data_IF_800658918806
#
_entry.id   IF_800658918806
#
_cell.length_a   1.000
_cell.length_b   1.000
_cell.length_c   1.000
_cell.angle_alpha   90.00
_cell.angle_beta   90.00
_cell.angle_gamma   90.00
#
_symmetry.space_group_name_H-M   'P 1'
#
loop_
_entity.id
_entity.type
_entity.pdbx_description
1 polymer ?
#
# COMPACT_ATOMS: atom_id res chain seq x y z
N UNK A 1 15.95 -8.81 0.53
CA UNK A 1 15.97 -9.38 -0.85
C UNK A 1 16.75 -10.51 -0.95
N UNK A 2 16.59 -11.75 -1.33
CA UNK A 2 16.78 -12.70 -1.90
C UNK A 2 18.30 -12.05 -3.05
N UNK A 3 19.08 -13.16 -2.86
CA UNK A 3 20.20 -12.98 -4.03
C UNK A 3 20.33 -12.59 -5.35
N UNK A 4 19.62 -13.78 -5.57
CA UNK A 4 18.81 -13.40 -7.32
C UNK A 4 17.88 -12.10 -7.84
N UNK A 5 17.62 -11.49 -6.97
CA UNK A 5 16.72 -10.27 -7.68
C UNK A 5 17.64 -9.16 -7.78
N UNK A 6 18.86 -9.38 -6.44
CA UNK A 6 19.71 -7.98 -6.00
C UNK A 6 20.11 -7.89 -7.16
N UNK A 7 20.45 -8.89 -8.65
CA UNK A 7 21.47 -8.44 -9.90
C UNK A 7 20.75 -7.83 -10.93
N UNK A 8 18.90 -7.39 -10.67
CA UNK A 8 18.06 -6.84 -11.64
C UNK A 8 18.15 -5.96 -11.60
N UNK A 9 18.36 -5.36 -12.90
CA UNK A 9 18.23 -3.87 -13.47
C UNK A 9 17.04 -3.06 -12.76
N UNK A 10 15.95 -3.90 -12.86
CA UNK A 10 14.75 -3.14 -12.06
C UNK A 10 14.24 -3.85 -11.20
N UNK A 11 14.55 -3.36 -9.49
CA UNK A 11 14.27 -4.05 -8.25
C UNK A 11 12.87 -3.61 -7.85
N UNK A 12 12.29 -4.74 -7.51
CA UNK A 12 10.85 -4.76 -6.78
C UNK A 12 11.33 -4.57 -5.46
N UNK A 13 10.29 -3.42 -4.84
CA UNK A 13 10.79 -2.82 -3.46
C UNK A 13 9.76 -2.96 -2.55
N UNK A 14 10.45 -2.97 -1.32
CA UNK A 14 9.62 -3.58 -0.52
C UNK A 14 9.37 -5.03 0.11
N UNK A 15 9.25 -5.94 -1.36
CA UNK A 15 8.93 -7.50 -1.14
C UNK A 15 9.32 -8.26 -0.13
N UNK A 16 10.53 -8.29 0.07
CA UNK A 16 10.60 -9.38 1.33
C UNK A 16 10.08 -8.47 2.93
N UNK A 17 10.00 -7.24 2.98
CA UNK A 17 9.56 -7.02 4.26
C UNK A 17 7.81 -7.37 3.85
N UNK A 18 7.23 -6.96 3.50
CA UNK A 18 5.70 -7.38 3.14
C UNK A 18 5.85 -8.76 3.40
N UNK A 19 6.81 -9.64 2.48
CA UNK A 19 6.33 -11.36 2.91
C UNK A 19 7.24 -11.72 4.47
N UNK A 20 7.85 -11.02 5.35
CA UNK A 20 8.63 -11.15 6.36
C UNK A 20 6.58 -11.01 7.43
N UNK A 21 6.55 -9.34 6.91
CA UNK A 21 5.22 -9.51 7.64
C UNK A 21 3.87 -9.98 7.24
N UNK A 22 4.02 -11.32 5.98
CA UNK A 22 2.88 -11.90 6.17
C UNK A 22 3.02 -13.27 7.22
N UNK A 23 4.11 -13.85 6.82
CA UNK A 23 4.68 -14.94 7.63
C UNK A 23 4.71 -14.35 9.30
N UNK A 24 4.34 -13.33 9.87
CA UNK A 24 4.78 -12.54 11.53
C UNK A 24 2.99 -12.82 11.99
N UNK A 25 1.69 -11.94 10.50
CA UNK A 25 0.78 -12.39 11.03
C UNK A 25 0.42 -13.61 10.79
N UNK A 26 0.34 -14.66 9.94
CA UNK A 26 0.22 -15.58 9.89
C UNK A 26 0.51 -16.77 11.53
N UNK A 27 1.51 -16.52 12.13
CA UNK A 27 1.95 -16.87 12.98
C UNK A 27 1.35 -16.25 14.11
N UNK A 28 1.08 -15.40 14.41
CA UNK A 28 1.10 -14.51 15.51
C UNK A 28 -0.31 -13.93 16.06
N UNK A 29 -0.91 -13.87 14.30
CA UNK A 29 -2.40 -13.41 14.51
C UNK A 29 -3.35 -14.27 14.26
N UNK A 30 -4.98 -13.98 14.30
CA UNK A 30 -5.67 -15.23 13.73
C UNK A 30 -7.08 -14.45 13.21
N UNK A 31 -7.28 -12.94 13.47
CA UNK A 31 -8.35 -11.75 13.21
C UNK A 31 -7.84 -10.28 12.80
N UNK A 32 -8.14 -9.83 12.63
CA UNK A 32 -7.96 -8.14 11.60
C UNK A 32 -8.20 -7.98 10.45
N UNK A 33 -7.11 -7.02 10.42
CA UNK A 33 -6.88 -6.45 9.09
C UNK A 33 -5.60 -6.17 8.95
N UNK A 34 -5.12 -6.97 7.74
CA UNK A 34 -3.63 -6.63 6.66
C UNK A 34 -4.04 -5.05 5.96
N UNK A 35 -3.21 -4.21 6.11
CA UNK A 35 -3.10 -2.96 5.09
C UNK A 35 -1.88 -3.09 4.61
N UNK A 36 -1.35 -3.07 3.64
CA UNK A 36 -0.27 -2.47 3.09
C UNK A 36 -0.19 -0.83 2.79
N UNK A 37 0.17 -0.60 3.63
CA UNK A 37 0.98 0.97 3.84
C UNK A 37 2.29 1.26 3.73
N UNK A 38 2.84 2.16 3.09
CA UNK A 38 3.83 2.29 2.53
C UNK A 38 4.53 3.92 3.17
N UNK A 39 5.25 4.14 3.41
CA UNK A 39 6.35 4.92 4.41
C UNK A 39 5.66 6.63 3.70
N UNK A 40 6.17 6.49 2.60
CA UNK A 40 5.54 8.16 2.40
C UNK A 40 4.28 8.74 1.71
N UNK A 41 3.19 7.66 1.79
CA UNK A 41 1.63 7.38 1.52
C UNK A 41 1.19 8.57 2.67
N UNK A 42 0.26 9.12 1.96
CA UNK A 42 -1.08 9.96 3.13
C UNK A 42 -2.32 9.54 3.14
N UNK A 43 -2.86 9.28 4.14
CA UNK A 43 -4.03 8.39 4.62
C UNK A 43 -5.13 9.08 5.38
N UNK A 44 -6.26 9.30 4.82
CA UNK A 44 -7.57 9.76 5.75
C UNK A 44 -7.58 8.81 6.87
N UNK A 45 -8.06 9.40 8.13
CA UNK A 45 -8.56 8.30 9.35
C UNK A 45 -9.75 7.59 9.23
N UNK A 46 -10.58 8.12 8.20
CA UNK A 46 -11.70 7.37 7.89
C UNK A 46 -11.64 6.25 7.10
N UNK A 47 -10.34 6.26 6.11
CA UNK A 47 -9.91 4.75 5.71
C UNK A 47 -9.98 3.61 6.84
N UNK A 48 -9.48 3.88 7.79
CA UNK A 48 -9.08 3.19 9.35
C UNK A 48 -10.50 2.35 9.76
N UNK A 49 -11.19 3.53 9.88
CA UNK A 49 -12.28 3.38 10.29
C UNK A 49 -13.32 2.08 9.44
N UNK A 50 -13.22 1.61 8.10
CA UNK A 50 -13.45 1.47 7.38
C UNK A 50 -12.54 -0.12 7.10
N UNK A 51 -11.26 -0.19 7.50
CA UNK A 51 -10.74 -1.24 7.42
C UNK A 51 -10.44 -2.17 8.77
N UNK A 52 -11.20 -1.75 9.48
CA UNK A 52 -11.85 -2.25 11.01
C UNK A 52 -12.31 -3.38 10.41
N UNK A 53 -13.69 -3.43 9.26
CA UNK A 53 -14.92 -4.60 9.46
C UNK A 53 -14.52 -4.89 7.54
N UNK A 54 -13.37 -5.18 7.28
CA UNK A 54 -13.25 -5.96 5.89
C UNK A 54 -12.94 -7.61 6.85
N UNK A 55 -13.97 -8.12 5.77
CA UNK A 55 -14.37 -9.57 5.74
C UNK A 55 -13.22 -10.95 5.13
N UNK A 56 -12.96 -10.10 3.84
CA UNK A 56 -12.54 -10.62 2.83
C UNK A 56 -11.22 -9.93 2.72
N UNK A 57 -11.53 -9.19 1.46
CA UNK A 57 -10.73 -8.27 0.74
C UNK A 57 -11.89 -7.00 0.45
N UNK A 58 -10.65 -6.00 0.78
CA UNK A 58 -11.46 -4.98 0.19
C UNK A 58 -10.89 -3.95 -1.01
N UNK A 59 -11.33 -2.75 -1.95
CA UNK A 59 -10.73 -2.32 -3.01
C UNK A 59 -11.72 -0.98 -2.57
N UNK A 60 -10.15 -0.29 -2.70
CA UNK A 60 -10.56 1.69 -3.00
C UNK A 60 -9.63 2.58 -3.89
N UNK A 61 -10.42 3.55 -4.17
CA UNK A 61 -9.40 4.72 -4.96
C UNK A 61 -8.08 4.60 -4.48
N UNK A 62 -7.11 4.99 -4.91
CA UNK A 62 -5.86 5.53 -4.56
C UNK A 62 -5.35 7.05 -5.41
N UNK A 63 -5.08 8.10 -4.95
CA UNK A 63 -4.65 9.20 -5.45
C UNK A 63 -3.48 9.98 -5.45
N UNK A 64 -3.11 10.37 -6.87
CA UNK A 64 -1.63 10.65 -7.37
C UNK A 64 -0.81 9.48 -7.68
N UNK A 65 -1.67 8.57 -7.93
CA UNK A 65 -1.28 8.10 -9.35
C UNK A 65 -0.58 8.29 -10.64
N UNK A 66 0.58 8.67 -10.72
CA UNK A 66 1.35 8.69 -12.33
C UNK A 66 0.61 10.03 -13.02
N UNK A 67 0.26 9.65 -13.95
CA UNK A 67 0.05 10.82 -14.78
C UNK A 67 -1.81 10.93 -14.71
N UNK A 68 -2.11 9.65 -14.10
CA UNK A 68 -3.51 9.02 -14.26
C UNK A 68 -4.40 9.62 -13.29
N UNK A 69 -3.85 10.36 -11.92
CA UNK A 69 -3.78 10.97 -10.89
C UNK A 69 -5.01 10.20 -9.76
N UNK A 70 -5.70 9.20 -10.24
CA UNK A 70 -6.37 8.34 -9.52
C UNK A 70 -6.07 6.50 -10.36
N UNK A 71 -6.03 5.64 -9.11
CA UNK A 71 -5.70 3.95 -9.51
C UNK A 71 -6.91 3.66 -8.36
N UNK A 72 -8.05 2.93 -9.44
CA UNK A 72 -9.34 2.70 -8.77
C UNK A 72 -10.30 1.59 -9.42
N UNK A 73 -10.86 0.61 -8.42
CA UNK A 73 -12.06 -0.28 -9.19
C UNK A 73 -12.82 0.75 -9.70
N UNK A 74 -13.31 0.24 -11.35
CA UNK A 74 -14.43 1.08 -12.01
C UNK A 74 -15.77 0.01 -11.39
N UNK A 75 -16.40 0.94 -10.79
CA UNK A 75 -17.31 0.62 -10.42
C UNK A 75 -19.48 1.04 -11.09
N UNK A 76 -19.81 -0.13 -11.74
CA UNK A 76 -21.20 0.02 -12.00
C UNK A 76 -22.43 -0.68 -10.68
N UNK A 77 -23.68 0.11 -10.30
CA UNK A 77 -24.15 -0.65 -9.89
C UNK A 77 -23.75 -1.67 -8.73
N UNK A 78 -22.85 -1.23 -7.90
CA UNK A 78 -22.01 -1.58 -7.06
C UNK A 78 -21.22 -2.99 -7.15
N UNK A 79 -21.12 -3.34 -8.17
CA UNK A 79 -20.33 -4.48 -8.51
C UNK A 79 -18.78 -3.71 -9.47
N UNK A 80 -17.53 -4.56 -9.37
CA UNK A 80 -16.56 -3.91 -10.07
C UNK A 80 -16.83 -4.50 -11.60
N UNK A 81 -16.51 -3.41 -12.50
CA UNK A 81 -16.94 -3.87 -14.30
C UNK A 81 -15.27 -3.66 -14.61
N UNK A 82 -14.29 -3.04 -13.83
CA UNK A 82 -12.78 -3.29 -14.70
C UNK A 82 -12.07 -2.46 -13.65
N UNK A 83 -10.89 -2.00 -13.91
CA UNK A 83 -9.67 -1.13 -13.10
C UNK A 83 -9.92 0.00 -13.88
N UNK A 84 -9.50 1.17 -13.25
CA UNK A 84 -8.68 2.05 -13.81
C UNK A 84 -7.22 2.31 -13.11
N UNK A 85 -6.13 2.72 -13.95
CA UNK A 85 -4.93 2.67 -13.23
C UNK A 85 -4.16 3.16 -14.33
N UNK A 86 -3.03 3.65 -14.06
CA UNK A 86 -1.90 4.17 -15.01
C UNK A 86 -0.76 3.27 -15.91
N UNK A 87 -0.94 1.75 -15.58
CA UNK A 87 -0.32 0.99 -15.71
C UNK A 87 -1.10 -0.53 -15.85
N UNK A 88 -2.05 -0.92 -16.83
CA UNK A 88 -2.69 -1.87 -17.33
C UNK A 88 -1.60 -2.98 -17.33
N UNK A 89 -0.43 -3.13 -18.10
CA UNK A 89 0.48 -4.39 -18.14
C UNK A 89 -0.29 -6.16 -18.41
N UNK A 90 -1.18 -5.84 -18.72
CA UNK A 90 -2.34 -7.20 -18.78
C UNK A 90 -2.65 -8.22 -17.31
N UNK A 91 -2.24 -7.06 -16.53
CA UNK A 91 -3.06 -7.41 -15.23
C UNK A 91 -4.22 -7.96 -14.97
N UNK A 92 -4.39 -8.86 -14.00
CA UNK A 92 -5.54 -8.86 -13.87
C UNK A 92 -6.72 -7.98 -12.56
N UNK A 93 -5.51 -7.81 -11.59
CA UNK A 93 -6.17 -6.67 -10.82
C UNK A 93 -5.07 -5.42 -10.64
N UNK A 94 -5.11 -4.77 -12.16
CA UNK A 94 -4.34 -3.02 -11.88
C UNK A 94 -4.93 -2.41 -11.20
N UNK A 95 -4.18 -2.52 -9.60
CA UNK A 95 -4.50 -1.40 -8.69
C UNK A 95 -3.06 -1.36 -7.77
N UNK A 96 -3.02 0.18 -6.94
CA UNK A 96 -1.54 0.20 -6.38
C UNK A 96 -1.97 -0.35 -4.93
N UNK A 97 -0.82 -0.64 -4.69
CA UNK A 97 -0.58 -1.24 -3.67
C UNK A 97 -1.45 -0.87 -2.58
N UNK A 98 -1.71 0.99 -1.77
CA UNK A 98 -2.34 0.89 -0.87
C UNK A 98 -4.00 0.86 -1.40
N UNK A 99 -4.41 0.18 -2.88
CA UNK A 99 -6.00 0.23 -2.92
C UNK A 99 -6.27 -1.06 -2.24
N UNK A 100 -6.24 -1.50 -1.91
CA UNK A 100 -6.61 -2.74 -1.38
C UNK A 100 -6.59 -3.40 0.19
N UNK A 101 -7.07 -4.35 0.67
CA UNK A 101 -6.61 -4.89 2.17
C UNK A 101 -7.35 -6.22 2.16
N UNK A 102 -6.45 -6.89 3.03
CA UNK A 102 -7.02 -8.33 2.97
C UNK A 102 -7.69 -8.87 4.82
N UNK A 103 -8.81 -9.20 5.22
CA UNK A 103 -9.05 -10.09 6.27
C UNK A 103 -7.83 -11.10 6.91
N UNK A 104 -7.34 -11.04 8.15
CA UNK A 104 -6.28 -11.97 8.30
C UNK A 104 -6.87 -13.41 8.68
N UNK A 105 -8.03 -13.53 8.97
CA UNK A 105 -8.77 -14.64 8.54
C UNK A 105 -8.90 -15.00 6.96
N UNK A 106 -9.23 -14.21 6.10
CA UNK A 106 -9.10 -14.51 4.73
C UNK A 106 -7.83 -15.25 4.29
N UNK A 107 -6.66 -14.64 4.54
CA UNK A 107 -4.69 -14.92 4.35
C UNK A 107 -4.72 -15.88 4.44
N UNK A 108 -5.11 -16.17 6.15
CA UNK A 108 -5.17 -17.76 6.86
C UNK A 108 -5.45 -19.00 6.15
N UNK A 109 -6.70 -18.89 5.19
CA UNK A 109 -6.98 -20.22 4.30
C UNK A 109 -6.63 -20.07 2.68
N UNK A 110 -5.39 -18.88 2.46
CA UNK A 110 -4.73 -18.80 1.52
C UNK A 110 -3.27 -19.00 1.74
N UNK A 111 -2.82 -19.90 3.01
CA UNK A 111 -1.37 -20.49 3.13
C UNK A 111 0.02 -19.65 2.14
N UNK A 112 -0.34 -20.13 1.05
CA UNK A 112 0.08 -19.80 0.40
C UNK A 112 0.92 -18.58 -0.87
N UNK A 113 -0.07 -17.73 -0.46
CA UNK A 113 -0.34 -15.73 -0.75
C UNK A 113 0.65 -15.20 -0.16
N UNK A 114 1.55 -14.62 -1.46
CA UNK A 114 2.57 -14.00 -0.59
C UNK A 114 2.78 -13.06 -2.00
N UNK A 115 3.57 -11.94 -1.91
CA UNK A 115 4.03 -10.69 -2.71
C UNK A 115 5.30 -11.36 -3.72
N UNK A 116 5.01 -11.59 -4.73
CA UNK A 116 5.73 -11.92 -6.08
C UNK A 116 7.05 -11.07 -5.81
N UNK A 117 8.17 -11.60 -5.57
CA UNK A 117 9.39 -10.74 -6.73
C UNK A 117 9.34 -10.15 -8.45
N UNK A 118 8.01 -9.77 -8.51
CA UNK A 118 8.03 -9.08 -10.11
C UNK A 118 8.04 -7.98 -10.10
N UNK A 119 8.73 -7.45 -10.70
CA UNK A 119 8.94 -5.96 -10.92
C UNK A 119 7.64 -5.54 -11.53
N UNK A 120 6.20 -4.83 -11.08
CA UNK A 120 5.22 -4.22 -11.87
C UNK A 120 4.00 -5.08 -11.90
N UNK A 121 4.07 -6.20 -11.28
CA UNK A 121 3.32 -7.37 -10.87
C UNK A 121 3.13 -7.58 -9.40
N UNK A 122 3.59 -7.07 -8.50
CA UNK A 122 3.54 -7.17 -7.32
C UNK A 122 2.00 -7.48 -6.10
N UNK A 123 1.64 -6.34 -6.72
CA UNK A 123 -0.24 -6.45 -5.87
C UNK A 123 -1.03 -7.37 -6.93
N UNK A 124 -0.72 -7.93 -8.31
CA UNK A 124 -1.47 -8.23 -9.25
C UNK A 124 -1.17 -9.69 -8.60
N UNK A 125 -0.46 -10.22 -8.83
CA UNK A 125 0.08 -11.47 -8.41
C UNK A 125 0.04 -11.92 -6.92
N UNK A 126 0.18 -10.61 -6.19
CA UNK A 126 -0.12 -10.91 -4.64
C UNK A 126 -2.12 -11.62 -4.74
N UNK A 127 -2.82 -10.37 -4.89
CA UNK A 127 -4.12 -10.63 -5.18
C UNK A 127 -4.25 -11.80 -5.94
N UNK A 128 -3.85 -11.99 -7.11
CA UNK A 128 -4.10 -13.51 -8.28
C UNK A 128 -3.91 -14.71 -6.52
N UNK A 129 -3.02 -14.71 -6.02
CA UNK A 129 -2.48 -15.54 -5.09
C UNK A 129 -3.44 -15.86 -3.94
N UNK A 130 -4.56 -14.74 -3.76
CA UNK A 130 -5.86 -15.00 -2.52
C UNK A 130 -6.86 -16.01 -3.76
N UNK A 131 -6.58 -16.61 -4.86
CA UNK A 131 -7.97 -17.35 -5.53
C UNK A 131 -8.57 -18.68 -4.71
N UNK A 132 -9.62 -18.84 -4.63
CA UNK A 132 -10.62 -18.51 -5.41
C UNK A 132 -11.02 -16.43 -5.00
N UNK A 133 -11.01 -15.69 -5.16
CA UNK A 133 -11.40 -14.67 -5.12
C UNK A 133 -12.53 -13.77 -6.45
N UNK A 134 -14.24 -14.12 -6.02
CA UNK A 134 -14.80 -13.16 -6.98
C UNK A 134 -14.77 -11.83 -7.12
N UNK A 135 -14.45 -11.01 -7.63
CA UNK A 135 -14.87 -9.84 -7.78
C UNK A 135 -16.18 -9.24 -7.09
N UNK A 136 -17.44 -10.22 -7.27
CA UNK A 136 -18.90 -9.68 -6.55
C UNK A 136 -18.22 -9.80 -4.86
N UNK A 137 -17.36 -10.68 -4.41
CA UNK A 137 -17.19 -10.41 -3.16
C UNK A 137 -16.02 -9.79 -2.13
N UNK A 138 -15.75 -9.09 -3.62
CA UNK A 138 -14.76 -7.80 -2.73
C UNK A 138 -15.61 -6.83 -2.27
N UNK A 139 -15.72 -5.88 -1.20
CA UNK A 139 -15.79 -4.95 -0.23
C UNK A 139 -15.45 -3.84 -1.26
N UNK A 140 -16.21 -2.88 -1.31
CA UNK A 140 -15.75 -1.89 -2.11
C UNK A 140 -16.10 -0.81 -0.98
N UNK A 141 -15.26 0.35 -0.81
CA UNK A 141 -14.51 0.81 0.60
C UNK A 141 -14.81 2.50 0.04
N UNK A 142 -14.51 3.16 0.61
CA UNK A 142 -14.74 4.75 0.14
C UNK A 142 -15.83 5.31 -0.47
N UNK A 143 -17.07 4.91 0.08
CA UNK A 143 -18.20 5.58 -0.62
C UNK A 143 -18.48 4.84 -2.02
N UNK A 144 -18.65 3.37 -2.37
CA UNK A 144 -18.53 2.68 -3.60
C UNK A 144 -17.32 3.36 -4.47
N UNK A 145 -16.12 3.31 -3.96
CA UNK A 145 -15.45 4.02 -4.91
C UNK A 145 -15.50 5.52 -5.20
N UNK A 146 -16.42 5.91 -4.72
CA UNK A 146 -16.54 7.74 -5.24
C UNK A 146 -15.19 8.84 -3.82
N UNK A 147 -14.92 8.00 -3.46
CA UNK A 147 -14.22 9.17 -2.33
C UNK A 147 -12.63 8.45 -1.88
N UNK A 148 -11.72 9.55 -2.38
CA UNK A 148 -10.34 9.44 -2.29
C UNK A 148 -9.50 9.69 -0.77
N UNK A 149 -9.55 8.56 0.12
CA UNK A 149 -9.46 8.07 1.38
C UNK A 149 -7.41 8.02 1.56
N UNK A 150 -6.85 7.52 0.76
CA UNK A 150 -5.56 7.48 0.64
C UNK A 150 -4.41 8.02 -0.81
N UNK A 151 -3.68 8.85 -0.80
CA UNK A 151 -2.85 9.31 -1.73
C UNK A 151 -1.56 8.58 -1.40
N UNK A 152 -0.96 8.23 -2.90
CA UNK A 152 0.49 7.88 -3.16
C UNK A 152 1.76 8.92 -3.26
N UNK A 153 1.76 9.87 -2.15
CA UNK A 153 2.67 10.91 -1.85
C UNK A 153 4.27 10.04 -1.71
N UNK A 154 5.16 11.21 -1.92
CA UNK A 154 6.61 10.80 -2.26
C UNK A 154 7.20 12.24 -1.84
N UNK A 155 7.67 12.11 -0.29
CA UNK A 155 8.68 13.10 -0.24
C UNK A 155 9.57 13.34 -0.68
N UNK A 156 10.29 14.71 -1.16
CA UNK A 156 11.16 15.49 -2.54
C UNK A 156 12.82 15.52 -1.52
N UNK A 157 13.84 15.04 -1.91
CA UNK A 157 14.74 15.34 -1.14
C UNK A 157 15.43 16.90 -1.16
N UNK A 158 15.41 17.43 0.18
CA UNK A 158 16.14 18.91 0.20
C UNK A 158 17.42 18.90 0.04
N UNK A 159 18.13 19.99 -0.04
CA UNK A 159 19.44 20.35 0.24
C UNK A 159 19.77 20.26 1.91
N UNK A 160 20.95 19.90 2.48
CA UNK A 160 21.26 19.84 3.83
C UNK A 160 20.90 21.09 4.21
N UNK A 161 19.87 20.85 5.63
CA UNK A 161 20.03 22.07 6.77
C UNK A 161 21.06 23.13 6.78
N UNK A 162 20.73 24.74 6.32
CA UNK A 162 21.81 25.39 6.84
C UNK A 162 22.60 24.84 8.90
N UNK A 163 24.06 25.43 9.11
CA UNK A 163 24.30 25.89 10.06
C UNK A 163 23.44 26.35 11.28
N UNK A 164 22.83 25.95 12.32
CA UNK A 164 22.31 26.84 13.66
C UNK A 164 22.76 27.69 13.84
N UNK A 165 22.19 28.96 13.92
CA UNK A 165 22.52 30.22 14.40
C UNK A 165 22.94 29.85 16.25
N UNK A 166 23.59 29.70 16.45
CA UNK A 166 24.03 29.20 18.04
C UNK A 166 24.23 31.16 19.03
N UNK A 167 24.51 31.91 18.25
CA UNK A 167 24.56 33.34 18.80
C UNK A 167 23.18 33.39 19.68
N UNK A 168 21.94 33.39 18.49
CA UNK A 168 20.67 33.17 18.52
C UNK A 168 20.14 32.26 18.98
N UNK A 169 20.42 31.13 19.18
CA UNK A 169 19.46 29.96 19.90
C UNK A 169 19.90 29.17 20.39
N UNK A 170 21.44 29.12 20.88
CA UNK A 170 21.99 28.34 21.57
C UNK A 170 21.47 27.79 23.08
N UNK A 171 20.58 29.03 23.63
CA UNK A 171 19.72 28.37 24.61
C UNK A 171 18.45 27.63 24.53
N UNK A 172 17.81 27.32 23.45
CA UNK A 172 17.14 26.77 23.03
C UNK A 172 16.51 25.22 22.44
N UNK A 173 15.69 24.07 22.30
CA UNK A 173 15.80 23.37 21.89
C UNK A 173 15.82 22.94 20.76
N UNK A 174 16.27 24.27 19.46
CA UNK A 174 16.43 24.02 18.14
C UNK A 174 18.45 23.58 18.54
N UNK A 175 19.09 23.64 19.23
CA UNK A 175 20.04 22.77 19.11
C UNK A 175 20.18 21.43 18.92
N UNK A 176 19.29 21.12 19.87
CA UNK A 176 19.03 19.37 20.17
C UNK A 176 18.24 18.91 18.90
N UNK A 177 17.35 19.44 17.85
CA UNK A 177 16.50 19.43 16.94
C UNK A 177 17.90 19.52 15.45
N UNK A 178 18.80 19.62 15.85
CA UNK A 178 20.38 20.10 14.55
C UNK A 178 20.58 18.29 14.59
N UNK A 179 20.35 17.57 15.81
CA UNK A 179 20.61 16.01 15.81
C UNK A 179 19.70 15.57 14.64
N UNK A 180 18.41 15.66 14.18
CA UNK A 180 17.54 15.15 13.85
C UNK A 180 17.46 15.70 12.20
N UNK A 181 18.29 16.30 11.79
CA UNK A 181 18.35 17.42 10.29
C UNK A 181 18.94 16.48 9.40
N UNK A 182 18.37 16.40 8.08
CA UNK A 182 18.56 15.64 6.68
C UNK A 182 19.01 15.90 5.67
#
# INVERSE_FOLDING_TARGET
MPAQYRKQKVKPRGVSNRNRALQWIRANATEGTLYFADDDNTYNLKLFEQLRHVRKVAMFPVGLISKYQVSSPIVKNGTITGFYDGWLGGRKYPLDMAGFAVSVKFLHSRPKAQMPFKPGYEEDGFLRSLEPLELKEVELLASNCTEILTWHTQARKNPPAPALDRKKYGGTNLVQLTSWLV
#
